data_IF_699818327736
#
_entry.id   IF_699818327736
#
_cell.length_a   1.000
_cell.length_b   1.000
_cell.length_c   1.000
_cell.angle_alpha   90.00
_cell.angle_beta   90.00
_cell.angle_gamma   90.00
#
_symmetry.space_group_name_H-M   'P 1'
#
loop_
_entity.id
_entity.type
_entity.pdbx_description
1 polymer ?
#
# COMPACT_ATOMS: atom_id res chain seq x y z
N UNK A 1 18.84 -7.23 22.70
CA UNK A 1 18.10 -6.37 21.61
C UNK A 1 17.43 -7.32 20.86
N UNK A 2 17.72 -7.70 19.93
CA UNK A 2 16.61 -8.68 18.90
C UNK A 2 15.73 -9.04 19.54
N UNK A 3 15.39 -9.71 20.60
CA UNK A 3 14.25 -10.25 21.52
C UNK A 3 13.26 -8.51 21.27
N UNK A 4 13.68 -7.72 21.99
CA UNK A 4 12.76 -6.78 22.28
C UNK A 4 12.17 -6.50 21.33
N UNK A 5 12.60 -6.24 19.85
CA UNK A 5 12.31 -5.53 19.12
C UNK A 5 11.35 -6.37 18.23
N UNK A 6 11.78 -7.83 18.34
CA UNK A 6 10.59 -8.85 18.28
C UNK A 6 9.27 -8.91 18.87
N UNK A 7 9.37 -8.55 19.89
CA UNK A 7 8.00 -8.91 21.17
C UNK A 7 7.06 -7.53 20.70
N UNK A 8 8.14 -6.44 20.39
CA UNK A 8 7.11 -5.68 20.02
C UNK A 8 6.72 -5.21 19.08
N UNK A 9 7.05 -5.55 17.40
CA UNK A 9 6.58 -5.88 16.14
C UNK A 9 4.79 -6.92 17.06
N UNK A 10 5.30 -8.05 17.53
CA UNK A 10 3.96 -8.90 17.75
C UNK A 10 3.26 -8.34 18.48
N UNK A 11 3.72 -7.24 19.60
CA UNK A 11 2.47 -6.70 20.49
C UNK A 11 1.33 -5.87 19.59
N UNK A 12 1.84 -5.30 18.60
CA UNK A 12 1.55 -4.31 17.33
C UNK A 12 0.47 -4.89 16.46
N UNK A 13 1.13 -6.39 16.64
CA UNK A 13 0.19 -6.79 15.48
C UNK A 13 -1.25 -7.46 15.91
N UNK A 14 -0.74 -8.23 17.01
CA UNK A 14 -1.64 -8.49 18.18
C UNK A 14 -2.91 -7.13 18.35
N UNK A 15 -2.44 -6.16 18.36
CA UNK A 15 -3.11 -4.88 18.67
C UNK A 15 -4.04 -4.47 17.42
N UNK A 16 -3.74 -4.55 16.45
CA UNK A 16 -4.10 -4.20 14.73
C UNK A 16 -5.10 -5.60 14.81
N UNK A 17 -4.41 -7.01 15.06
CA UNK A 17 -5.30 -8.03 14.58
C UNK A 17 -6.60 -8.25 14.85
N UNK A 18 -6.46 -7.74 16.96
CA UNK A 18 -7.61 -8.19 17.43
C UNK A 18 -8.34 -6.61 17.64
N UNK A 19 -7.77 -5.82 17.21
CA UNK A 19 -8.17 -4.39 17.20
C UNK A 19 -8.78 -4.19 18.77
N UNK A 20 -7.71 -4.41 19.52
CA UNK A 20 -7.12 -4.03 21.11
C UNK A 20 -7.05 -2.38 20.74
N UNK A 21 -6.92 -1.99 22.73
CA UNK A 21 -6.65 -0.72 23.01
C UNK A 21 -5.19 -1.26 23.72
N UNK A 22 -4.15 -0.35 23.48
CA UNK A 22 -2.74 -0.34 24.01
C UNK A 22 -3.30 -1.41 25.29
N UNK A 23 -3.61 -0.99 26.47
CA UNK A 23 -3.59 -1.63 27.93
C UNK A 23 -4.11 -3.55 27.60
N UNK A 24 -5.27 -3.84 26.73
CA UNK A 24 -5.96 -4.89 26.56
C UNK A 24 -5.24 -6.01 25.69
N UNK A 25 -4.54 -5.26 24.71
CA UNK A 25 -3.16 -6.21 24.01
C UNK A 25 -2.03 -6.11 24.98
N UNK A 26 -1.56 -5.69 26.10
CA UNK A 26 -0.72 -6.28 26.77
C UNK A 26 -1.35 -7.24 27.90
N UNK A 27 -2.49 -6.86 28.46
CA UNK A 27 -3.09 -8.35 28.85
C UNK A 27 -3.15 -9.22 28.43
N UNK A 28 -3.96 -9.23 27.04
CA UNK A 28 -4.24 -10.35 26.09
C UNK A 28 -2.24 -10.98 25.71
N UNK A 29 -1.40 -10.49 25.73
CA UNK A 29 -0.45 -11.02 25.40
C UNK A 29 0.05 -11.99 26.55
N UNK A 30 -0.20 -11.27 27.81
CA UNK A 30 0.53 -11.49 29.22
C UNK A 30 -0.08 -13.20 29.62
N UNK A 31 -1.51 -13.07 29.29
CA UNK A 31 -2.36 -14.28 29.52
C UNK A 31 -1.91 -15.26 28.56
N UNK A 32 -1.34 -15.01 27.36
CA UNK A 32 -1.16 -16.22 26.45
C UNK A 32 0.27 -16.18 26.97
N UNK A 33 1.33 -15.50 27.45
CA UNK A 33 2.57 -16.21 27.88
C UNK A 33 2.31 -16.71 29.40
N UNK A 34 1.48 -16.62 30.30
CA UNK A 34 0.74 -17.64 31.26
C UNK A 34 0.13 -19.09 31.20
N UNK A 35 -0.79 -19.05 29.68
CA UNK A 35 -0.78 -20.33 29.06
C UNK A 35 0.29 -21.26 29.00
N UNK A 36 1.55 -20.39 28.21
CA UNK A 36 2.51 -21.00 27.43
C UNK A 36 3.50 -21.66 28.95
N UNK A 37 3.40 -20.80 29.96
CA UNK A 37 4.47 -21.23 30.98
C UNK A 37 5.52 -20.44 31.06
N UNK A 38 5.93 -19.51 30.15
CA UNK A 38 6.26 -18.38 29.63
C UNK A 38 6.92 -17.37 30.69
N UNK A 39 7.74 -17.19 31.24
CA UNK A 39 7.93 -16.18 31.94
C UNK A 39 9.32 -14.98 31.46
N UNK A 40 8.17 -14.29 30.36
CA UNK A 40 8.98 -13.79 29.87
C UNK A 40 8.42 -12.15 29.98
N UNK A 41 8.52 -11.09 30.46
CA UNK A 41 8.24 -9.57 30.69
C UNK A 41 7.38 -9.03 29.62
N UNK A 42 6.29 -8.63 29.62
CA UNK A 42 5.49 -8.10 28.55
C UNK A 42 5.61 -6.23 28.46
N UNK A 43 6.54 -5.86 27.23
CA UNK A 43 6.27 -4.10 27.32
C UNK A 43 5.15 -3.54 27.85
N UNK A 44 4.99 -2.34 28.86
CA UNK A 44 3.92 -1.63 29.06
C UNK A 44 3.46 -0.89 27.48
N UNK A 45 2.09 -0.82 27.34
CA UNK A 45 1.46 -0.16 26.40
C UNK A 45 2.14 1.31 25.79
N UNK A 46 2.86 2.37 26.89
CA UNK A 46 3.84 3.64 26.80
C UNK A 46 4.49 3.61 26.11
N UNK A 47 5.17 2.33 26.44
CA UNK A 47 7.11 1.79 25.91
C UNK A 47 7.20 1.30 24.10
N UNK A 48 5.70 0.82 24.15
CA UNK A 48 5.22 0.07 22.54
C UNK A 48 5.06 1.16 21.71
N UNK A 49 3.98 2.47 22.71
CA UNK A 49 3.66 3.56 21.56
C UNK A 49 4.89 4.55 21.66
N UNK A 50 5.93 4.52 22.37
CA UNK A 50 6.75 5.76 22.27
C UNK A 50 7.98 5.20 21.37
N UNK A 51 8.32 4.06 21.24
CA UNK A 51 8.94 3.01 20.20
C UNK A 51 8.71 2.70 19.38
N UNK A 52 7.28 3.16 18.40
CA UNK A 52 6.96 2.49 17.47
C UNK A 52 7.67 3.04 16.43
N UNK A 53 7.58 4.29 16.28
CA UNK A 53 8.90 5.10 15.03
C UNK A 53 9.73 4.58 14.95
N UNK A 54 10.55 3.31 15.61
CA UNK A 54 12.13 2.81 15.75
C UNK A 54 11.93 1.08 15.78
N UNK A 55 10.06 0.94 15.18
CA UNK A 55 10.65 -0.16 14.60
C UNK A 55 10.64 -0.47 13.14
N UNK A 56 11.59 -1.20 12.84
CA UNK A 56 12.00 -1.69 11.58
C UNK A 56 10.73 -2.34 11.01
N UNK A 57 10.19 -1.98 10.28
CA UNK A 57 9.10 -3.31 9.73
C UNK A 57 8.81 -3.68 8.34
N UNK A 58 9.65 -5.35 8.09
CA UNK A 58 9.70 -5.51 7.08
C UNK A 58 8.36 -6.14 6.00
N UNK A 59 8.08 -6.07 5.52
CA UNK A 59 6.87 -7.24 4.32
C UNK A 59 7.68 -8.30 4.43
N UNK A 60 7.07 -9.37 4.70
CA UNK A 60 6.92 -10.82 4.52
C UNK A 60 6.73 -11.07 3.33
N UNK A 61 7.51 -10.96 2.51
CA UNK A 61 7.48 -11.56 0.59
C UNK A 61 8.09 -12.73 0.19
N UNK A 62 7.53 -13.53 -0.38
CA UNK A 62 7.94 -14.87 -1.16
C UNK A 62 9.02 -14.84 -2.23
N UNK A 63 9.72 -15.19 -2.24
CA UNK A 63 11.09 -14.95 -3.07
C UNK A 63 9.96 -15.40 -4.97
N UNK A 64 10.04 -15.02 -5.68
CA UNK A 64 9.54 -15.45 -6.83
C UNK A 64 10.91 -15.49 -8.01
N UNK A 65 11.09 -16.54 -8.85
CA UNK A 65 12.16 -16.09 -9.88
C UNK A 65 11.59 -15.19 -11.22
N UNK A 66 10.15 -15.32 -11.34
CA UNK A 66 9.23 -14.94 -12.69
C UNK A 66 9.12 -13.27 -12.19
N UNK A 67 9.49 -12.76 -13.37
CA UNK A 67 8.85 -11.67 -13.21
C UNK A 67 7.20 -10.43 -12.93
N UNK A 68 7.39 -9.70 -11.94
CA UNK A 68 5.77 -9.66 -11.42
C UNK A 68 5.33 -8.45 -12.24
N UNK A 69 3.87 -8.29 -12.26
CA UNK A 69 3.27 -7.65 -12.67
C UNK A 69 2.57 -6.65 -11.67
N UNK A 70 2.62 -5.47 -11.17
CA UNK A 70 2.63 -4.91 -10.06
C UNK A 70 1.70 -4.12 -9.99
N UNK A 71 0.71 -3.89 -9.48
CA UNK A 71 -0.41 -2.98 -9.76
C UNK A 71 -0.42 -1.86 -8.82
N UNK A 72 -0.93 -0.50 -9.10
CA UNK A 72 -0.27 0.55 -7.89
C UNK A 72 -1.35 1.59 -7.91
N UNK A 73 -1.88 1.84 -6.27
CA UNK A 73 -3.04 2.72 -6.53
C UNK A 73 -2.54 3.29 -4.76
N UNK A 74 -3.35 4.38 -4.33
CA UNK A 74 -3.18 4.90 -3.24
C UNK A 74 -4.76 5.37 -2.71
N UNK A 75 -4.59 5.04 -1.11
CA UNK A 75 -5.28 5.40 -0.75
C UNK A 75 -5.44 6.53 0.50
N UNK A 76 -6.63 7.35 0.97
CA UNK A 76 -6.84 7.99 2.11
C UNK A 76 -7.02 7.38 3.27
N UNK A 77 -5.81 7.51 4.51
CA UNK A 77 -6.25 6.92 5.44
C UNK A 77 -7.00 8.04 6.76
N UNK A 78 -7.38 7.74 7.28
CA UNK A 78 -7.82 9.01 8.78
C UNK A 78 -7.42 8.52 9.72
N UNK A 79 -6.28 10.39 9.67
CA UNK A 79 -5.72 10.27 10.92
C UNK A 79 -6.65 10.82 12.34
N UNK A 80 -6.64 10.53 13.65
CA UNK A 80 -7.47 11.17 14.26
C UNK A 80 -7.62 12.52 14.67
N UNK A 81 -9.23 13.18 14.31
CA UNK A 81 -9.71 14.33 14.52
C UNK A 81 -10.34 13.88 15.62
N UNK A 82 -10.81 15.26 15.99
CA UNK A 82 -12.10 15.25 17.07
C UNK A 82 -13.05 14.33 16.86
N UNK A 83 -13.32 13.68 18.02
CA UNK A 83 -14.30 12.32 17.79
C UNK A 83 -15.40 12.69 17.09
N UNK A 84 -16.79 11.89 16.39
CA UNK A 84 -18.03 12.44 16.19
C UNK A 84 -19.05 12.79 17.00
N UNK A 85 -18.82 12.61 18.45
CA UNK A 85 -19.32 13.13 19.45
C UNK A 85 -19.17 14.31 19.93
N UNK A 86 -17.86 14.66 20.04
CA UNK A 86 -17.16 15.82 20.18
C UNK A 86 -17.73 16.95 19.23
N UNK A 87 -17.88 16.79 17.81
CA UNK A 87 -18.27 17.28 17.13
C UNK A 87 -19.73 17.45 16.42
N UNK A 88 -20.03 16.07 16.92
CA UNK A 88 -22.12 16.99 17.27
C UNK A 88 -22.14 17.92 18.57
N UNK A 89 -21.29 17.61 19.87
CA UNK A 89 -21.67 17.89 20.62
C UNK A 89 -21.42 19.68 20.53
N UNK A 90 -20.23 19.96 20.44
CA UNK A 90 -18.86 21.43 20.71
C UNK A 90 -18.61 22.24 19.20
N UNK A 91 -19.11 21.61 18.13
CA UNK A 91 -18.70 21.99 16.89
C UNK A 91 -17.27 21.44 16.30
N UNK A 92 -16.83 21.81 15.16
CA UNK A 92 -15.69 21.49 14.57
C UNK A 92 -14.26 22.27 15.31
N UNK A 93 -13.58 21.92 16.28
CA UNK A 93 -12.41 22.41 16.85
C UNK A 93 -11.39 22.49 15.95
N UNK A 94 -10.87 21.21 15.38
CA UNK A 94 -9.85 20.73 14.43
C UNK A 94 -10.31 20.03 13.30
N UNK A 95 -9.97 20.58 12.01
CA UNK A 95 -10.13 19.87 10.74
C UNK A 95 -9.54 18.77 10.76
N UNK A 96 -10.30 17.50 10.49
CA UNK A 96 -9.86 16.50 10.29
C UNK A 96 -8.48 16.26 8.82
N UNK A 97 -8.07 15.64 9.33
CA UNK A 97 -6.54 15.40 8.47
C UNK A 97 -6.60 14.01 7.80
N UNK A 98 -5.71 13.95 6.77
CA UNK A 98 -5.84 12.81 6.05
C UNK A 98 -4.55 12.41 5.67
N UNK A 99 -4.21 11.47 5.84
CA UNK A 99 -2.81 11.19 4.81
C UNK A 99 -2.91 9.97 4.00
N UNK A 100 -2.07 9.52 3.04
CA UNK A 100 -1.98 8.76 2.09
C UNK A 100 -1.38 7.45 2.09
N UNK A 101 -1.95 6.55 1.88
CA UNK A 101 -1.10 5.00 1.90
C UNK A 101 -0.70 4.60 0.25
N UNK A 102 0.25 4.47 -0.38
CA UNK A 102 0.39 4.01 -1.52
C UNK A 102 0.65 2.84 -1.33
N UNK A 103 0.40 1.80 -2.33
CA UNK A 103 0.37 0.28 -2.24
C UNK A 103 0.97 -0.28 -3.65
N UNK A 104 2.42 -0.67 -3.79
CA UNK A 104 2.64 -1.84 -5.04
C UNK A 104 2.36 -2.92 -4.76
N UNK A 105 1.29 -3.47 -5.47
CA UNK A 105 0.88 -4.97 -5.01
C UNK A 105 0.64 -5.55 -6.52
N UNK A 106 1.51 -7.40 -6.16
CA UNK A 106 1.33 -8.19 -6.97
C UNK A 106 0.28 -8.63 -7.57
N UNK A 107 0.14 -8.32 -8.84
CA UNK A 107 -1.10 -8.80 -9.57
C UNK A 107 -1.97 -10.66 -9.23
N UNK A 108 -0.41 -11.20 -9.36
CA UNK A 108 -0.74 -12.96 -9.46
C UNK A 108 -1.32 -13.28 -7.60
N UNK A 109 -0.29 -12.77 -6.84
CA UNK A 109 -0.17 -12.64 -5.67
C UNK A 109 -1.33 -12.29 -4.79
N UNK A 110 -1.67 -10.82 -4.99
CA UNK A 110 -2.24 -10.14 -4.43
C UNK A 110 -0.95 -9.97 -3.09
N UNK A 111 0.26 -9.99 -2.40
CA UNK A 111 0.55 -9.85 -2.04
C UNK A 111 1.66 -8.05 -2.15
N UNK A 112 1.24 -7.47 -1.08
CA UNK A 112 1.85 -5.94 -1.03
C UNK A 112 3.29 -5.86 -1.17
N UNK A 113 3.68 -5.45 -2.24
CA UNK A 113 4.91 -5.46 -2.78
C UNK A 113 5.91 -4.56 -1.74
N UNK A 114 5.98 -3.50 -1.88
CA UNK A 114 5.85 -2.09 -1.11
C UNK A 114 4.73 -1.22 -1.11
N UNK A 115 4.87 -0.30 0.52
CA UNK A 115 3.72 0.26 0.52
C UNK A 115 4.70 1.57 1.13
N UNK A 116 4.02 3.10 0.75
CA UNK A 116 5.05 4.28 1.49
C UNK A 116 3.69 4.79 1.96
N UNK A 117 3.99 5.73 3.23
CA UNK A 117 2.97 6.59 3.80
C UNK A 117 3.22 8.14 2.89
N UNK A 118 2.20 9.14 3.10
CA UNK A 118 2.40 10.38 2.33
C UNK A 118 1.69 11.21 3.41
N UNK A 119 2.10 12.44 3.31
CA UNK A 119 0.71 13.64 3.95
C UNK A 119 0.61 14.26 2.26
N UNK A 120 -0.65 15.15 3.08
CA UNK A 120 -1.38 15.70 2.00
C UNK A 120 -0.35 16.88 0.56
N UNK A 121 0.67 16.90 0.95
CA UNK A 121 1.48 17.79 0.35
C UNK A 121 1.94 17.34 -0.80
N UNK A 122 1.98 15.60 -1.02
CA UNK A 122 2.88 14.96 -1.81
C UNK A 122 1.55 14.00 -3.09
N UNK A 123 1.84 14.58 -3.99
CA UNK A 123 1.23 13.55 -5.10
C UNK A 123 1.38 12.56 -5.51
N UNK A 124 0.36 11.77 -6.01
CA UNK A 124 0.48 9.98 -6.02
C UNK A 124 1.65 10.10 -7.40
N UNK A 125 2.02 10.32 -8.15
CA UNK A 125 3.48 10.28 -8.78
C UNK A 125 4.33 10.28 -8.39
N UNK A 126 4.47 11.44 -7.08
CA UNK A 126 5.65 11.57 -6.63
C UNK A 126 5.88 11.05 -5.35
N UNK A 127 5.36 10.16 -5.47
CA UNK A 127 5.92 8.50 -4.43
C UNK A 127 6.26 7.53 -5.41
N UNK A 128 5.90 7.47 -6.56
CA UNK A 128 5.82 6.52 -7.82
C UNK A 128 7.65 5.53 -7.44
N UNK A 129 8.37 6.88 -8.08
CA UNK A 129 9.80 6.11 -8.20
C UNK A 129 10.47 5.49 -6.39
N UNK A 130 10.02 6.14 -5.36
CA UNK A 130 10.26 5.50 -4.13
C UNK A 130 9.82 4.15 -3.81
N UNK A 131 8.67 4.33 -4.40
CA UNK A 131 7.66 3.04 -4.41
C UNK A 131 8.49 1.59 -5.00
N UNK A 132 8.84 2.26 -6.50
CA UNK A 132 9.45 0.77 -7.66
C UNK A 132 11.32 0.36 -6.89
N UNK A 133 11.74 1.20 -6.28
CA UNK A 133 12.87 1.32 -5.66
C UNK A 133 12.91 0.04 -4.41
N UNK A 134 11.39 0.22 -3.45
CA UNK A 134 11.68 -1.05 -2.53
C UNK A 134 11.22 -1.98 -3.28
N UNK A 135 10.98 -2.56 -4.32
CA UNK A 135 10.76 -3.89 -4.74
C UNK A 135 11.83 -4.82 -5.16
N UNK A 136 12.13 -5.79 -4.61
CA UNK A 136 13.31 -6.90 -5.22
C UNK A 136 12.81 -7.12 -6.03
N UNK A 137 13.33 -7.50 -7.39
CA UNK A 137 13.56 -8.61 -8.47
C UNK A 137 13.14 -7.94 -9.47
N UNK A 138 12.87 -8.82 -10.41
CA UNK A 138 12.29 -7.86 -12.09
C UNK A 138 11.00 -7.55 -12.37
N UNK A 139 10.56 -6.38 -12.65
CA UNK A 139 9.01 -6.32 -12.90
C UNK A 139 9.03 -6.39 -14.19
N UNK A 140 8.32 -7.05 -15.11
CA UNK A 140 7.42 -7.10 -16.32
C UNK A 140 6.55 -5.71 -16.45
N UNK A 141 5.74 -5.07 -15.36
CA UNK A 141 4.89 -4.69 -15.75
C UNK A 141 4.75 -3.69 -14.83
N UNK A 142 3.87 -2.42 -14.97
CA UNK A 142 3.76 -1.39 -13.88
C UNK A 142 2.26 -1.02 -14.43
N UNK A 143 1.20 -1.36 -13.41
CA UNK A 143 0.24 -0.48 -13.98
C UNK A 143 -0.82 0.03 -12.73
N UNK A 144 -1.02 2.11 -13.41
CA UNK A 144 -2.04 2.54 -12.33
C UNK A 144 -2.45 3.30 -12.80
N UNK A 145 -2.95 4.22 -12.22
CA UNK A 145 -4.35 4.85 -12.91
C UNK A 145 -3.88 6.32 -13.56
N UNK A 146 -4.87 7.28 -14.29
CA UNK A 146 -4.43 8.32 -14.73
C UNK A 146 -3.67 9.14 -14.56
N UNK A 147 -3.63 9.40 -13.26
CA UNK A 147 -3.01 10.38 -12.41
C UNK A 147 -1.52 10.01 -12.36
N UNK A 148 -1.23 9.27 -12.87
CA UNK A 148 0.64 8.77 -13.30
C UNK A 148 0.80 9.09 -14.72
N UNK A 149 0.05 9.25 -15.33
CA UNK A 149 0.58 9.93 -16.64
C UNK A 149 1.34 11.34 -16.58
N UNK A 150 2.49 10.68 -16.19
CA UNK A 150 3.45 12.01 -16.38
C UNK A 150 4.36 11.19 -16.55
N UNK A 151 5.59 12.49 -17.10
CA UNK A 151 7.10 11.97 -17.60
C UNK A 151 7.96 11.00 -16.82
N UNK A 152 8.10 11.49 -15.69
CA UNK A 152 8.55 11.21 -14.32
C UNK A 152 8.33 9.52 -13.93
N UNK A 153 6.88 9.33 -14.04
CA UNK A 153 6.36 8.22 -13.89
C UNK A 153 6.80 7.30 -15.12
N UNK A 154 6.87 7.77 -15.92
CA UNK A 154 7.10 7.00 -17.41
C UNK A 154 8.94 6.23 -17.37
N UNK A 155 9.64 7.23 -16.99
CA UNK A 155 10.88 6.99 -16.57
C UNK A 155 11.41 6.25 -15.20
N UNK A 156 10.91 6.71 -14.55
CA UNK A 156 10.86 5.68 -12.67
C UNK A 156 10.26 4.17 -13.62
N UNK A 157 9.35 3.74 -14.38
CA UNK A 157 8.88 2.48 -14.78
C UNK A 157 10.06 1.80 -15.69
N UNK A 158 10.07 2.52 -16.79
CA UNK A 158 11.36 2.29 -17.69
C UNK A 158 12.87 2.11 -17.40
N UNK A 159 13.21 3.05 -15.97
CA UNK A 159 14.46 2.50 -15.27
C UNK A 159 14.58 0.78 -14.89
N UNK A 160 13.69 0.69 -14.09
CA UNK A 160 12.75 -0.50 -13.72
C UNK A 160 12.99 -1.91 -15.41
N UNK A 161 13.10 -1.23 -16.23
CA UNK A 161 13.38 -2.20 -17.39
C UNK A 161 11.75 -2.79 -18.06
N UNK A 162 10.91 -2.10 -17.24
CA UNK A 162 9.26 -2.69 -17.05
C UNK A 162 8.35 -1.77 -18.04
N UNK A 163 7.15 -2.70 -18.07
CA UNK A 163 6.40 -2.11 -19.31
C UNK A 163 5.31 -0.83 -18.58
N UNK A 164 5.13 0.32 -18.64
CA UNK A 164 4.82 1.15 -18.25
C UNK A 164 2.98 0.88 -18.43
N UNK A 165 2.19 0.45 -18.24
CA UNK A 165 0.27 0.73 -18.78
C UNK A 165 -0.42 1.22 -17.76
N UNK A 166 0.03 3.01 -18.20
CA UNK A 166 -0.96 4.32 -17.72
C UNK A 166 -1.88 4.85 -18.38
N UNK A 167 -3.01 4.52 -18.25
CA UNK A 167 -4.07 5.11 -19.07
C UNK A 167 -4.32 6.66 -19.49
N UNK A 168 -3.72 6.97 -20.53
CA UNK A 168 -3.60 8.50 -20.72
C UNK A 168 -4.81 9.45 -20.63
N UNK A 169 -4.61 10.36 -19.95
CA UNK A 169 -5.25 11.84 -19.47
C UNK A 169 -5.81 11.79 -20.90
N UNK A 170 -7.37 12.57 -20.80
CA UNK A 170 -8.17 13.32 -21.49
C UNK A 170 -7.26 14.07 -22.23
N UNK A 171 -7.63 14.15 -23.51
CA UNK A 171 -6.85 15.47 -24.25
C UNK A 171 -5.24 15.26 -24.70
N UNK A 172 -4.82 13.63 -24.12
CA UNK A 172 -3.18 14.10 -24.10
C UNK A 172 -2.54 13.71 -25.59
N UNK A 173 -1.63 14.74 -25.13
CA UNK A 173 -0.72 14.87 -26.55
C UNK A 173 0.76 14.22 -27.09
N UNK A 174 0.97 13.70 -28.21
CA UNK A 174 1.88 13.26 -28.47
C UNK A 174 3.29 14.04 -27.39
N UNK A 175 4.35 13.45 -26.53
CA UNK A 175 4.96 14.10 -26.06
C UNK A 175 5.75 14.29 -27.29
N UNK A 176 6.58 13.17 -28.05
CA UNK A 176 7.59 13.30 -28.69
C UNK A 176 6.98 12.49 -30.20
N UNK A 177 7.59 14.08 -30.80
CA UNK A 177 6.82 14.20 -32.59
C UNK A 177 8.06 13.29 -33.44
N UNK A 178 7.44 12.04 -33.90
CA UNK A 178 7.86 11.26 -34.86
C UNK A 178 9.28 11.66 -36.11
N UNK A 179 9.80 12.74 -35.83
CA UNK A 179 10.82 13.63 -36.47
C UNK A 179 11.98 13.71 -35.26
N UNK A 180 12.18 12.70 -34.34
CA UNK A 180 13.40 13.00 -33.55
C UNK A 180 13.72 11.36 -33.75
N UNK A 181 15.13 11.36 -33.75
CA UNK A 181 16.05 10.12 -33.82
C UNK A 181 15.91 9.09 -32.39
N UNK A 182 15.25 9.72 -31.49
CA UNK A 182 14.68 9.00 -30.29
C UNK A 182 13.75 7.66 -30.55
N UNK A 183 13.70 6.73 -29.48
CA UNK A 183 12.86 5.60 -29.83
C UNK A 183 11.87 6.32 -29.18
N UNK A 184 10.34 5.96 -29.47
CA UNK A 184 9.08 5.77 -29.28
C UNK A 184 8.55 6.04 -28.01
N UNK A 185 8.07 6.81 -27.55
CA UNK A 185 7.81 7.33 -26.05
C UNK A 185 6.82 6.47 -25.94
N UNK A 186 6.91 5.04 -24.92
CA UNK A 186 5.56 4.20 -24.03
C UNK A 186 4.50 5.15 -24.61
N UNK A 187 4.40 5.95 -23.89
CA UNK A 187 2.90 6.47 -23.58
C UNK A 187 2.35 7.18 -24.79
N UNK A 188 3.40 7.67 -26.13
CA UNK A 188 2.79 7.96 -27.09
C UNK A 188 2.56 6.66 -28.19
N UNK A 189 2.99 5.44 -27.66
CA UNK A 189 2.12 4.56 -28.14
C UNK A 189 1.43 4.01 -28.05
N UNK A 190 0.51 4.17 -26.50
CA UNK A 190 -0.37 4.15 -25.84
C UNK A 190 -1.72 4.64 -26.50
N UNK A 191 -0.98 6.08 -26.88
CA UNK A 191 -1.84 7.03 -27.69
C UNK A 191 -2.36 6.69 -29.17
N UNK A 192 -1.22 6.67 -29.58
CA UNK A 192 -1.24 6.22 -31.05
C UNK A 192 -2.62 5.34 -31.61
N UNK A 193 -2.12 3.41 -30.30
CA UNK A 193 -3.00 2.78 -30.08
C UNK A 193 -4.51 2.82 -29.77
N UNK A 194 -4.59 3.75 -28.72
CA UNK A 194 -5.60 4.19 -28.21
C UNK A 194 -6.98 5.06 -29.70
N UNK A 195 -6.07 5.93 -30.32
CA UNK A 195 -6.86 6.58 -31.48
C UNK A 195 -7.13 5.67 -32.77
N UNK A 196 -6.28 4.61 -32.52
CA UNK A 196 -6.85 3.49 -33.66
C UNK A 196 -7.78 2.64 -33.22
N UNK A 197 -7.61 2.06 -32.37
CA UNK A 197 -8.13 0.91 -31.67
C UNK A 197 -9.17 1.53 -31.03
N UNK A 198 -9.09 2.37 -30.06
CA UNK A 198 -10.03 2.11 -29.16
C UNK A 198 -9.71 2.68 -27.81
N UNK A 199 -10.10 3.40 -26.78
CA UNK A 199 -9.54 2.85 -25.09
C UNK A 199 -10.11 1.72 -24.72
N UNK A 200 -11.23 0.72 -24.72
CA UNK A 200 -11.83 -0.51 -24.84
C UNK A 200 -10.61 -1.90 -24.95
N UNK A 201 -10.64 -1.63 -26.06
CA UNK A 201 -9.48 -2.39 -26.48
C UNK A 201 -7.84 -2.63 -26.43
N UNK A 202 -7.14 -1.25 -26.17
CA UNK A 202 -6.44 -0.84 -25.15
C UNK A 202 -6.15 -1.40 -23.93
N UNK A 203 -7.19 -0.91 -23.31
CA UNK A 203 -7.37 -1.74 -21.59
C UNK A 203 -7.30 -3.34 -21.62
N UNK A 204 -7.70 -4.04 -22.70
CA UNK A 204 -8.23 -5.64 -23.06
C UNK A 204 -6.71 -6.27 -22.97
N UNK A 205 -5.77 -5.87 -24.00
CA UNK A 205 -4.87 -6.27 -24.72
C UNK A 205 -3.64 -5.11 -23.75
N UNK A 206 -4.10 -4.70 -22.82
CA UNK A 206 -2.66 -4.34 -22.23
C UNK A 206 -2.77 -4.79 -20.70
N UNK A 207 -3.99 -5.82 -20.11
CA UNK A 207 -4.14 -6.44 -19.20
C UNK A 207 -4.87 -5.43 -18.06
N UNK A 208 -4.84 -3.82 -18.39
CA UNK A 208 -5.29 -3.12 -17.69
C UNK A 208 -6.20 -3.22 -16.56
N UNK A 209 -7.29 -4.08 -16.93
CA UNK A 209 -8.59 -4.20 -15.94
C UNK A 209 -7.67 -4.84 -14.19
N UNK A 210 -6.58 -5.54 -14.83
CA UNK A 210 -6.26 -6.34 -13.41
C UNK A 210 -5.34 -4.98 -12.28
N UNK A 211 -5.12 -3.99 -13.06
CA UNK A 211 -5.22 -2.94 -11.80
C UNK A 211 -6.45 -2.28 -10.62
N UNK A 212 -7.48 -2.92 -10.94
CA UNK A 212 -8.45 -3.32 -10.06
C UNK A 212 -8.14 -4.23 -8.37
N UNK A 213 -7.03 -4.84 -8.67
CA UNK A 213 -6.67 -5.69 -7.48
C UNK A 213 -5.98 -4.42 -6.59
N UNK A 214 -5.34 -3.91 -7.01
CA UNK A 214 -4.66 -2.52 -5.72
C UNK A 214 -5.93 -2.04 -5.00
N UNK A 215 -7.03 -2.03 -5.65
CA UNK A 215 -8.15 -1.38 -4.92
C UNK A 215 -8.21 -2.48 -4.30
N UNK A 216 -8.45 -3.88 -3.97
CA UNK A 216 -8.98 -4.73 -3.68
C UNK A 216 -8.46 -4.88 -2.32
N UNK A 217 -6.83 -4.80 -2.56
CA UNK A 217 -6.07 -4.80 -1.57
C UNK A 217 -6.08 -3.76 -0.32
N UNK A 218 -6.25 -2.40 -1.09
CA UNK A 218 -6.92 -1.45 -0.20
C UNK A 218 -8.11 -1.57 0.61
N UNK A 219 -9.05 -2.55 -0.15
CA UNK A 219 -10.24 -2.48 0.84
C UNK A 219 -10.14 -3.73 1.56
N UNK A 220 -9.45 -4.72 1.24
CA UNK A 220 -9.08 -5.20 2.42
C UNK A 220 -8.27 -4.83 3.74
N UNK A 221 -7.49 -4.09 3.31
CA UNK A 221 -7.07 -3.23 4.14
C UNK A 221 -7.78 -2.22 5.45
N UNK A 222 -8.68 -1.89 4.66
CA UNK A 222 -9.89 -0.70 4.74
C UNK A 222 -10.45 -1.55 5.94
N UNK A 223 -11.49 -2.76 5.41
CA UNK A 223 -12.25 -3.88 5.67
C UNK A 223 -11.10 -4.11 7.23
N UNK A 224 -10.16 -4.67 6.97
CA UNK A 224 -9.26 -5.76 8.03
C UNK A 224 -8.91 -4.33 9.18
N UNK A 225 -8.61 -3.07 8.79
CA UNK A 225 -8.01 -2.32 10.04
C UNK A 225 -8.75 -1.22 9.97
N UNK A 226 -10.03 -0.76 9.76
CA UNK A 226 -11.03 0.21 10.01
C UNK A 226 -10.68 1.84 9.26
N UNK A 227 -9.41 1.88 8.37
CA UNK A 227 -9.79 2.86 7.60
C UNK A 227 -8.84 4.23 8.30
N UNK A 228 -8.69 3.68 9.56
CA UNK A 228 -8.19 4.77 10.13
C UNK A 228 -6.60 4.52 11.19
N UNK A 229 -5.87 5.27 11.30
CA UNK A 229 -4.64 5.24 12.57
C UNK A 229 -5.26 5.48 13.87
N UNK A 230 -4.41 4.91 15.12
CA UNK A 230 -4.83 5.39 16.32
C UNK A 230 -3.37 6.16 16.64
N UNK A 231 -2.55 6.24 15.95
CA UNK A 231 -1.20 6.61 16.67
C UNK A 231 -1.56 8.35 16.02
N UNK A 232 -0.72 9.52 16.86
CA UNK A 232 -0.72 10.54 16.65
C UNK A 232 -0.08 11.32 16.23
N UNK A 233 1.54 10.47 15.94
CA UNK A 233 2.85 11.21 15.64
C UNK A 233 2.94 10.28 14.25
N UNK A 234 3.39 11.27 13.26
CA UNK A 234 3.41 10.72 11.60
C UNK A 234 4.41 9.61 11.25
N UNK A 235 5.48 9.18 12.13
CA UNK A 235 6.47 7.89 12.04
C UNK A 235 5.61 7.00 12.48
N UNK A 236 5.12 7.03 13.94
CA UNK A 236 4.29 6.22 14.51
C UNK A 236 3.05 6.05 13.37
N UNK A 237 2.33 6.32 13.02
CA UNK A 237 1.67 6.41 11.85
C UNK A 237 1.67 5.48 10.84
N UNK A 238 3.00 5.75 9.98
CA UNK A 238 3.68 5.22 9.15
C UNK A 238 3.68 3.68 9.66
N UNK A 239 4.75 3.50 10.47
CA UNK A 239 4.82 2.33 11.15
C UNK A 239 3.81 1.69 11.47
N UNK A 240 2.65 2.23 12.03
CA UNK A 240 1.35 1.34 11.94
C UNK A 240 1.09 1.18 11.14
N UNK A 241 0.51 1.98 9.75
CA UNK A 241 0.35 1.35 8.19
C UNK A 241 1.13 0.05 7.61
N UNK A 242 2.72 0.35 7.82
CA UNK A 242 3.76 -0.80 7.49
C UNK A 242 3.15 -1.96 8.07
N UNK A 243 3.26 -2.12 9.36
CA UNK A 243 3.02 -3.11 9.83
C UNK A 243 1.39 -3.84 9.67
N UNK A 244 0.27 -3.28 9.30
CA UNK A 244 -0.98 -3.08 9.03
C UNK A 244 -0.56 -4.43 7.97
N UNK A 245 0.14 -3.78 6.60
CA UNK A 245 0.51 -4.46 5.15
C UNK A 245 1.49 -5.57 5.60
N UNK A 246 2.18 -6.02 6.31
CA UNK A 246 3.02 -6.94 6.75
C UNK A 246 1.93 -8.15 7.36
N UNK A 247 0.96 -7.25 7.72
CA UNK A 247 0.31 -8.61 8.49
C UNK A 247 -0.89 -9.08 7.51
N UNK A 248 -1.38 -8.29 6.28
CA UNK A 248 -1.84 -8.59 5.34
C UNK A 248 -1.35 -9.75 4.34
N UNK A 249 0.20 -9.79 4.37
CA UNK A 249 1.08 -10.31 3.37
C UNK A 249 0.99 -11.63 4.05
N UNK A 250 1.44 -11.62 5.87
CA UNK A 250 1.08 -12.93 6.61
C UNK A 250 -0.11 -13.85 6.30
N UNK A 251 -1.56 -12.98 6.56
CA UNK A 251 -2.57 -13.45 6.12
C UNK A 251 -2.99 -14.32 4.50
N UNK A 252 -2.09 -13.83 3.58
CA UNK A 252 -2.48 -14.23 2.21
C UNK A 252 -1.16 -15.78 1.86
N UNK A 253 0.08 -15.32 2.69
CA UNK A 253 0.38 -16.62 3.07
C UNK A 253 -0.24 -17.76 3.86
N UNK A 254 -0.64 -17.72 5.29
CA UNK A 254 -1.67 -18.63 5.88
C UNK A 254 -2.89 -18.90 5.41
N UNK A 255 -3.58 -18.83 4.28
CA UNK A 255 -4.42 -18.93 3.60
C UNK A 255 -5.26 -18.01 2.81
N UNK A 256 -5.14 -17.75 1.80
CA UNK A 256 -5.94 -16.71 0.79
C UNK A 256 -6.83 -17.70 0.46
N UNK A 257 -7.92 -16.72 0.31
CA UNK A 257 -9.64 -17.76 -0.29
C UNK A 257 -9.55 -17.21 -1.71
N UNK A 258 -9.70 -18.72 -2.16
CA UNK A 258 -9.96 -19.03 -3.65
C UNK A 258 -11.57 -18.90 -3.94
N UNK A 259 -11.45 -17.03 -4.62
CA UNK A 259 -12.34 -16.31 -5.25
C UNK A 259 -12.71 -16.43 -6.74
N UNK A 260 -14.25 -17.29 -6.70
CA UNK A 260 -14.89 -18.05 -8.06
C UNK A 260 -16.06 -16.86 -8.38
N UNK A 261 -15.64 -16.40 -9.77
CA UNK A 261 -17.60 -15.91 -10.27
C UNK A 261 -17.86 -17.00 -10.00
N UNK A 262 -19.70 -16.44 -9.24
CA UNK A 262 -20.73 -16.89 -8.88
C UNK A 262 -21.34 -16.63 -10.64
N UNK A 263 -21.50 -17.69 -11.26
CA UNK A 263 -22.53 -17.45 -12.58
C UNK A 263 -23.68 -17.13 -12.52
N UNK A 264 -23.89 -15.68 -12.98
CA UNK A 264 -25.27 -14.80 -12.62
C UNK A 264 -26.29 -15.36 -13.36
#
# INVERSE_FOLDING_TARGET
MILLSKIRGSLHTVKSVFHLAGRQARGFVESIFELMGVELPVPDHSTVSRRMSNLEVALPLVDRPQARHVVIDSTGIKVYGEGEWNVRTHGVGKRRTWIKLHLAVDETTGEILAAFVSTKDWTDPEVLPDLLEQIDGEIEQVSADGAYDTSDCYDAVTEREAKPVMPPRKNAVIWQHGNCNAPPHPRDENLRYIRKHGRKKWKRESHYHRRSLSETAMFRHKTIFGGKVRSRQFENQTTELLCQCAILNRMIHLGKPVSVPVAA
#
